data_IF_126622141500
#
_entry.id   IF_126622141500
#
_cell.length_a   1.000
_cell.length_b   1.000
_cell.length_c   1.000
_cell.angle_alpha   90.00
_cell.angle_beta   90.00
_cell.angle_gamma   90.00
#
_symmetry.space_group_name_H-M   'P 1'
#
loop_
_entity.id
_entity.type
_entity.pdbx_description
1 polymer ?
#
# COMPACT_ATOMS: atom_id res chain seq x y z
N UNK A 1 23.89 -29.60 -21.86
CA UNK A 1 24.80 -28.13 -22.01
C UNK A 1 23.30 -27.71 -23.08
N UNK A 2 22.74 -26.61 -22.64
CA UNK A 2 21.87 -26.25 -24.36
C UNK A 2 21.67 -24.51 -23.45
N UNK A 3 22.75 -23.83 -23.54
CA UNK A 3 22.26 -22.01 -23.87
C UNK A 3 21.13 -21.67 -23.01
N UNK A 4 22.15 -21.29 -21.40
CA UNK A 4 21.33 -20.00 -20.92
C UNK A 4 20.01 -19.80 -20.75
N UNK A 5 18.90 -20.17 -20.16
CA UNK A 5 17.79 -19.46 -19.96
C UNK A 5 17.82 -18.20 -19.63
N UNK A 6 17.84 -17.47 -20.85
CA UNK A 6 17.71 -15.92 -20.65
C UNK A 6 17.09 -15.28 -20.02
N UNK A 7 17.87 -14.47 -19.07
CA UNK A 7 16.90 -13.64 -18.14
C UNK A 7 16.30 -12.27 -18.39
N UNK A 8 16.28 -12.22 -19.74
CA UNK A 8 15.33 -11.30 -20.02
C UNK A 8 13.80 -11.56 -19.92
N UNK A 9 13.37 -11.95 -19.56
CA UNK A 9 11.62 -11.45 -18.95
C UNK A 9 11.35 -10.07 -18.23
N UNK A 10 11.78 -9.12 -19.44
CA UNK A 10 11.93 -7.70 -19.06
C UNK A 10 10.34 -7.18 -19.58
N UNK A 11 9.12 -8.69 -20.53
CA UNK A 11 8.30 -8.45 -20.14
C UNK A 11 7.12 -7.80 -19.03
N UNK A 12 7.28 -8.06 -17.86
CA UNK A 12 6.47 -8.24 -16.68
C UNK A 12 6.94 -6.70 -15.99
N UNK A 13 7.17 -5.35 -17.22
CA UNK A 13 7.51 -3.96 -16.72
C UNK A 13 6.44 -3.31 -16.50
N UNK A 14 5.38 -3.71 -16.79
CA UNK A 14 3.88 -2.25 -17.18
C UNK A 14 3.11 -2.76 -15.19
N UNK A 15 3.09 -4.02 -14.96
CA UNK A 15 2.85 -4.87 -13.91
C UNK A 15 3.39 -3.96 -12.87
N UNK A 16 4.95 -5.11 -12.99
CA UNK A 16 5.74 -4.11 -11.97
C UNK A 16 6.20 -3.18 -11.61
N UNK A 17 6.03 -2.13 -12.83
CA UNK A 17 6.01 -0.36 -12.67
C UNK A 17 4.88 -0.22 -11.47
N UNK A 18 3.67 -0.80 -11.82
CA UNK A 18 2.49 -0.27 -11.48
C UNK A 18 2.35 -0.55 -9.13
N UNK A 19 2.70 -2.23 -9.60
CA UNK A 19 3.47 -2.04 -7.70
C UNK A 19 4.14 -1.73 -7.17
N UNK A 20 5.26 -1.46 -7.85
CA UNK A 20 5.93 -0.06 -7.21
C UNK A 20 5.78 1.12 -7.16
N UNK A 21 4.92 1.68 -7.95
CA UNK A 21 3.97 2.87 -7.59
C UNK A 21 3.48 3.08 -6.70
N UNK A 22 2.32 1.94 -6.55
CA UNK A 22 1.42 1.66 -5.22
C UNK A 22 2.46 1.19 -4.09
N UNK A 23 3.23 0.13 -3.67
CA UNK A 23 4.20 0.10 -2.91
C UNK A 23 4.71 1.87 -2.31
N UNK A 24 5.24 2.59 -3.04
CA UNK A 24 5.70 3.78 -3.14
C UNK A 24 4.43 4.78 -2.32
N UNK A 25 3.22 4.93 -2.45
CA UNK A 25 2.20 5.23 -2.26
C UNK A 25 1.93 4.68 -0.93
N UNK A 26 1.70 4.00 -0.34
CA UNK A 26 1.72 2.99 0.75
C UNK A 26 2.33 3.22 1.53
N UNK A 27 3.88 3.66 1.12
CA UNK A 27 5.41 3.91 1.77
C UNK A 27 5.20 5.11 2.63
N UNK A 28 4.74 6.31 1.74
CA UNK A 28 4.36 7.98 1.89
C UNK A 28 3.18 7.36 3.26
N UNK A 29 1.91 7.11 2.82
CA UNK A 29 0.78 7.01 3.71
C UNK A 29 0.90 6.39 5.21
N UNK A 30 1.55 5.30 5.33
CA UNK A 30 2.34 4.49 6.19
C UNK A 30 3.03 5.55 7.19
N UNK A 31 4.18 5.60 5.94
CA UNK A 31 5.40 6.62 6.95
C UNK A 31 5.03 7.97 7.04
N UNK A 32 3.69 8.20 6.77
CA UNK A 32 3.22 9.77 7.29
C UNK A 32 2.59 9.68 8.77
N UNK A 33 1.57 8.93 8.70
CA UNK A 33 1.08 7.93 10.26
C UNK A 33 2.25 7.77 11.24
N UNK A 34 2.94 7.35 10.94
CA UNK A 34 4.17 7.32 12.24
C UNK A 34 5.06 8.20 12.17
N UNK A 35 5.56 8.81 10.99
CA UNK A 35 5.98 10.31 11.49
C UNK A 35 5.32 11.48 11.99
N UNK A 36 3.79 11.31 11.99
CA UNK A 36 2.57 11.96 13.12
C UNK A 36 2.92 11.41 14.18
N UNK A 37 2.97 10.60 14.91
CA UNK A 37 3.01 9.52 16.02
C UNK A 37 4.36 9.97 16.40
N UNK A 38 5.35 9.83 15.89
CA UNK A 38 6.64 10.55 16.32
C UNK A 38 7.09 12.25 17.05
N UNK A 39 6.23 13.04 15.93
CA UNK A 39 5.92 14.22 16.29
C UNK A 39 5.52 15.02 17.29
N UNK A 40 3.95 13.97 17.78
CA UNK A 40 3.27 14.06 18.84
C UNK A 40 2.51 12.66 19.22
N UNK A 41 3.11 12.26 20.06
CA UNK A 41 2.86 11.10 20.35
C UNK A 41 1.63 10.99 21.74
N UNK A 42 1.83 12.30 22.46
CA UNK A 42 0.45 12.78 23.02
C UNK A 42 -0.95 13.03 22.12
N UNK A 43 -0.68 13.84 21.56
CA UNK A 43 -1.82 13.81 20.86
C UNK A 43 -3.00 12.70 20.20
N UNK A 44 -1.48 11.81 19.54
CA UNK A 44 -2.04 10.49 19.34
C UNK A 44 -2.69 9.62 20.44
N UNK A 45 -2.07 9.32 21.26
CA UNK A 45 -2.84 8.46 22.49
C UNK A 45 -4.21 9.11 23.06
N UNK A 46 -4.08 10.59 22.48
CA UNK A 46 -5.04 10.81 23.06
C UNK A 46 -6.48 9.84 23.03
N UNK A 47 -7.59 9.51 24.05
CA UNK A 47 -9.01 9.62 23.74
C UNK A 47 -9.40 10.44 22.83
N UNK A 48 -10.69 9.78 21.70
CA UNK A 48 -11.33 10.50 20.91
C UNK A 48 -12.18 11.63 21.46
N UNK A 49 -12.71 10.81 22.75
CA UNK A 49 -13.84 11.74 23.75
C UNK A 49 -14.14 11.45 25.35
N UNK A 50 -14.34 12.00 26.33
CA UNK A 50 -14.23 11.72 27.35
C UNK A 50 -15.21 10.14 27.64
N UNK A 51 -14.02 9.80 28.54
CA UNK A 51 -14.45 8.42 28.75
C UNK A 51 -14.42 6.79 27.56
N UNK A 52 -14.02 7.40 26.16
CA UNK A 52 -13.68 7.04 25.00
C UNK A 52 -12.24 5.79 25.47
N UNK A 53 -12.03 4.57 24.68
CA UNK A 53 -10.56 3.59 25.39
C UNK A 53 -10.18 3.62 23.74
N UNK A 54 -11.26 4.72 22.82
CA UNK A 54 -10.82 4.78 21.36
C UNK A 54 -9.73 5.68 21.55
N UNK A 55 -8.58 5.91 20.75
CA UNK A 55 -7.69 6.79 20.71
C UNK A 55 -7.70 7.45 18.82
N UNK A 56 -6.74 8.63 19.15
CA UNK A 56 -7.02 9.45 17.45
C UNK A 56 -6.08 8.18 17.22
N UNK A 57 -4.74 7.63 17.37
CA UNK A 57 -3.86 6.85 16.69
C UNK A 57 -4.73 5.37 16.03
N UNK A 58 -5.64 4.87 16.89
CA UNK A 58 -6.90 4.13 16.40
C UNK A 58 -7.68 4.12 15.17
N UNK A 59 -8.29 5.28 15.32
CA UNK A 59 -8.79 5.95 14.67
C UNK A 59 -8.17 5.78 12.58
N UNK A 60 -6.85 6.64 13.17
CA UNK A 60 -5.81 7.31 11.80
C UNK A 60 -4.93 5.43 11.00
N UNK A 61 -5.23 5.13 12.11
CA UNK A 61 -4.35 3.41 11.93
C UNK A 61 -5.41 2.57 11.24
N UNK A 62 -6.79 2.96 11.30
CA UNK A 62 -8.07 2.34 11.03
C UNK A 62 -8.30 2.68 9.40
N UNK A 63 -7.87 4.43 9.30
CA UNK A 63 -7.58 4.79 7.75
C UNK A 63 -7.05 4.35 7.00
N UNK A 64 -5.32 4.34 7.61
CA UNK A 64 -3.84 3.62 6.48
C UNK A 64 -4.26 2.01 6.06
N UNK A 65 -5.18 1.23 7.41
CA UNK A 65 -5.50 -0.12 6.80
C UNK A 65 -6.50 -0.18 5.76
N UNK A 66 -7.29 0.85 6.14
CA UNK A 66 -8.37 0.86 4.83
C UNK A 66 -7.92 1.31 3.23
N UNK A 67 -6.95 2.34 3.38
CA UNK A 67 -6.01 2.81 2.34
C UNK A 67 -5.20 1.83 1.68
N UNK A 68 -4.44 0.86 2.77
CA UNK A 68 -4.09 -0.35 1.92
C UNK A 68 -4.56 -1.21 1.05
N UNK A 69 -5.93 -1.56 2.08
CA UNK A 69 -6.51 -2.55 1.22
C UNK A 69 -7.25 -2.19 -0.20
N UNK A 70 -7.73 -0.66 -0.35
CA UNK A 70 -8.25 -0.15 -1.41
C UNK A 70 -7.10 -0.22 -2.49
N UNK A 71 -5.88 0.00 -2.11
CA UNK A 71 -4.53 0.31 -3.21
C UNK A 71 -4.21 -0.86 -3.76
N UNK A 72 -4.59 -1.80 -2.73
CA UNK A 72 -4.40 -3.57 -3.06
C UNK A 72 -5.62 -4.19 -4.27
N UNK A 73 -6.40 -3.95 -4.12
CA UNK A 73 -7.85 -4.35 -4.69
C UNK A 73 -7.42 -3.58 -6.12
N UNK A 74 -6.83 -1.87 -6.37
CA UNK A 74 -6.98 -1.36 -7.19
C UNK A 74 -5.87 -2.21 -8.45
N UNK A 75 -4.46 -2.76 -7.14
CA UNK A 75 -3.56 -3.51 -7.94
C UNK A 75 -4.31 -4.34 -8.66
N UNK A 76 -4.70 -5.32 -7.87
CA UNK A 76 -5.39 -6.25 -8.66
C UNK A 76 -6.54 -6.31 -9.72
N UNK A 77 -7.21 -5.37 -9.60
CA UNK A 77 -8.25 -5.13 -10.89
C UNK A 77 -7.35 -4.76 -12.23
N UNK A 78 -6.29 -3.66 -11.93
CA UNK A 78 -5.84 -2.66 -12.91
C UNK A 78 -4.46 -4.60 -12.98
N UNK A 79 -3.76 -4.91 -12.33
CA UNK A 79 -3.31 -6.09 -13.33
C UNK A 79 -4.03 -7.04 -14.00
N UNK A 80 -5.31 -7.60 -13.61
CA UNK A 80 -6.30 -8.66 -14.03
C UNK A 80 -6.77 -8.00 -15.38
N UNK A 81 -6.47 -6.83 -15.24
CA UNK A 81 -6.99 -6.39 -16.23
C UNK A 81 -5.88 -6.27 -17.65
N UNK A 82 -4.87 -5.56 -17.23
CA UNK A 82 -3.67 -6.02 -17.89
C UNK A 82 -3.14 -7.66 -18.55
N UNK A 83 -3.60 -8.56 -17.91
CA UNK A 83 -3.50 -9.77 -18.10
C UNK A 83 -4.67 -10.26 -18.82
N UNK A 84 -5.60 -9.93 -18.62
CA UNK A 84 -6.41 -10.60 -19.66
C UNK A 84 -6.30 -9.58 -21.36
N UNK A 85 -6.23 -8.96 -21.32
CA UNK A 85 -5.92 -8.04 -22.29
C UNK A 85 -4.78 -9.22 -23.40
N UNK A 86 -4.01 -9.65 -22.71
CA UNK A 86 -2.78 -10.48 -23.49
C UNK A 86 -3.21 -11.75 -23.56
N UNK A 87 -4.47 -12.33 -23.66
CA UNK A 87 -5.32 -13.48 -23.98
C UNK A 87 -5.94 -13.42 -24.69
N UNK A 88 -6.56 -12.51 -25.11
CA UNK A 88 -7.40 -12.61 -26.77
C UNK A 88 -6.56 -12.16 -27.98
#
# INVERSE_FOLDING_TARGET
>A
MSAIDSPTSIGALPAARLGWLLAAVQAVIYGSFVTAFMLDPSAMTRPLAPGMSVTVAMVFGLCVVFSTMALVGVYVLIANRIASDRGA
#
